data_IF_165725832724
#
_entry.id   IF_165725832724
#
_cell.length_a   1.000
_cell.length_b   1.000
_cell.length_c   1.000
_cell.angle_alpha   90.00
_cell.angle_beta   90.00
_cell.angle_gamma   90.00
#
_symmetry.space_group_name_H-M   'P 1'
#
loop_
_entity.id
_entity.type
_entity.pdbx_description
1 polymer ?
#
# COMPACT_ATOMS: atom_id res chain seq x y z
N UNK A 1 -39.49 14.08 7.60
CA UNK A 1 -39.10 14.60 6.69
C UNK A 1 -37.50 14.68 6.32
N UNK A 2 -37.09 13.64 5.84
CA UNK A 2 -35.67 13.16 5.38
C UNK A 2 -34.96 14.08 4.68
N UNK A 3 -33.98 14.90 4.39
CA UNK A 3 -33.48 15.61 3.10
C UNK A 3 -32.25 14.86 3.51
N UNK A 4 -32.28 13.72 2.14
CA UNK A 4 -30.94 13.72 1.47
C UNK A 4 -30.70 14.34 0.75
N UNK A 5 -29.26 15.34 1.35
CA UNK A 5 -27.90 15.97 0.68
C UNK A 5 -27.41 15.14 0.09
N UNK A 6 -27.44 15.00 -1.66
CA UNK A 6 -26.86 14.15 -2.62
C UNK A 6 -26.21 15.40 -2.58
N UNK A 7 -24.75 15.21 -2.16
CA UNK A 7 -23.55 16.21 -2.44
C UNK A 7 -22.95 15.38 -3.43
N UNK A 8 -23.45 15.97 -4.78
CA UNK A 8 -22.92 15.42 -6.25
C UNK A 8 -21.50 16.10 -5.62
N UNK A 9 -20.63 14.89 -6.26
CA UNK A 9 -19.00 15.00 -6.17
C UNK A 9 -18.93 15.98 -7.48
N UNK A 10 -18.57 16.96 -7.47
CA UNK A 10 -18.53 18.15 -8.67
C UNK A 10 -16.76 17.81 -8.46
N UNK A 11 -16.22 17.22 -9.33
CA UNK A 11 -14.77 17.18 -9.92
C UNK A 11 -14.56 18.41 -10.41
N UNK A 12 -13.72 19.44 -9.59
CA UNK A 12 -13.52 20.72 -9.79
C UNK A 12 -11.85 20.29 -10.20
N UNK A 13 -11.74 21.07 -11.51
CA UNK A 13 -10.09 20.84 -11.68
C UNK A 13 -9.30 22.52 -11.76
N UNK A 14 -8.27 22.46 -11.06
CA UNK A 14 -7.55 23.79 -10.80
C UNK A 14 -6.27 23.51 -11.82
N UNK A 15 -5.99 24.27 -12.83
CA UNK A 15 -4.96 24.35 -14.06
C UNK A 15 -4.29 25.39 -13.73
N UNK A 16 -2.48 25.04 -13.56
CA UNK A 16 -2.01 26.16 -13.42
C UNK A 16 -0.37 25.75 -14.23
N UNK A 17 0.15 27.06 -14.68
CA UNK A 17 1.01 26.52 -15.50
C UNK A 17 2.50 27.01 -14.57
N UNK A 18 3.37 25.74 -14.28
CA UNK A 18 4.52 26.47 -13.67
C UNK A 18 5.81 25.67 -14.66
N UNK A 19 7.00 26.60 -14.67
CA UNK A 19 8.37 26.16 -15.06
C UNK A 19 7.85 25.73 -17.16
N UNK A 20 6.93 26.31 -17.39
CA UNK A 20 6.03 25.95 -19.06
C UNK A 20 5.59 24.57 -18.95
N UNK A 21 5.59 23.75 -17.71
CA UNK A 21 4.44 22.65 -17.73
C UNK A 21 3.27 22.58 -17.04
N UNK A 22 2.18 22.64 -17.65
CA UNK A 22 0.72 22.24 -17.42
C UNK A 22 0.34 21.17 -16.73
N UNK A 23 0.12 21.89 -15.13
CA UNK A 23 -0.27 21.16 -14.16
C UNK A 23 -1.95 20.79 -13.80
N UNK A 24 -2.61 19.95 -14.04
CA UNK A 24 -3.89 19.64 -14.02
C UNK A 24 -4.53 19.42 -12.79
N UNK A 25 -5.21 19.72 -11.42
CA UNK A 25 -5.25 19.31 -9.77
C UNK A 25 -6.74 19.12 -10.03
N UNK A 26 -7.15 17.90 -9.91
CA UNK A 26 -8.38 17.45 -9.27
C UNK A 26 -8.75 17.69 -7.63
N UNK A 27 -9.75 18.82 -7.47
CA UNK A 27 -10.15 19.13 -6.24
C UNK A 27 -11.33 18.38 -5.46
N UNK A 28 -10.79 17.79 -4.30
CA UNK A 28 -11.73 16.95 -3.55
C UNK A 28 -12.03 17.62 -2.44
N UNK A 29 -13.26 18.14 -2.30
CA UNK A 29 -13.22 18.90 -0.76
C UNK A 29 -13.79 17.59 -0.03
N UNK A 30 -13.47 17.70 1.57
CA UNK A 30 -14.00 16.66 2.27
C UNK A 30 -14.08 17.59 3.79
N UNK A 31 -14.23 17.09 4.69
CA UNK A 31 -14.56 17.71 6.31
C UNK A 31 -13.27 17.22 6.88
N UNK A 32 -12.78 18.22 6.85
CA UNK A 32 -10.98 18.21 7.00
C UNK A 32 -10.38 19.41 7.47
N UNK A 33 -9.21 19.26 8.45
CA UNK A 33 -8.56 20.72 8.61
C UNK A 33 -7.52 21.18 7.66
N UNK A 34 -6.63 20.05 7.26
CA UNK A 34 -5.87 20.45 6.41
C UNK A 34 -5.73 20.86 4.76
N UNK A 35 -5.55 20.85 3.95
CA UNK A 35 -5.00 20.83 2.85
C UNK A 35 -3.93 19.79 2.43
N UNK A 36 -4.15 18.66 1.09
CA UNK A 36 -3.14 18.01 1.39
C UNK A 36 -3.37 17.87 -0.54
N UNK A 37 -1.88 17.70 -0.65
CA UNK A 37 -1.46 17.66 -2.53
C UNK A 37 -1.26 15.76 -2.67
N UNK A 38 -2.01 14.95 -3.07
CA UNK A 38 -1.71 13.41 -3.63
C UNK A 38 -1.21 13.52 -4.98
N UNK A 39 -0.15 13.16 -5.50
CA UNK A 39 0.30 12.64 -6.53
C UNK A 39 0.43 10.76 -6.91
N UNK A 40 -0.31 10.76 -7.38
CA UNK A 40 -0.37 9.37 -8.51
C UNK A 40 0.61 9.10 -9.71
N UNK A 41 0.67 7.93 -9.83
CA UNK A 41 1.13 7.65 -11.67
C UNK A 41 0.37 8.10 -12.85
N UNK A 42 1.16 8.21 -13.63
CA UNK A 42 0.37 8.68 -14.47
C UNK A 42 -0.09 10.38 -14.43
N UNK A 43 0.90 10.58 -13.82
CA UNK A 43 1.14 12.21 -13.58
C UNK A 43 -0.14 12.84 -12.73
N UNK A 44 -1.53 12.08 -12.23
CA UNK A 44 -2.88 12.64 -11.60
C UNK A 44 -2.26 13.27 -10.61
N UNK A 45 -2.59 14.91 -10.56
CA UNK A 45 -2.25 15.45 -8.99
C UNK A 45 -4.02 16.30 -8.73
N UNK A 46 -3.82 15.36 -7.44
CA UNK A 46 -5.27 15.61 -6.55
C UNK A 46 -5.19 16.41 -5.08
N UNK A 47 -6.04 17.39 -4.71
CA UNK A 47 -5.94 18.06 -4.32
C UNK A 47 -6.69 17.68 -2.72
N UNK A 48 -6.92 17.47 -2.04
CA UNK A 48 -7.59 17.23 -1.04
C UNK A 48 -7.90 18.55 0.22
N UNK A 49 -8.82 19.05 -0.12
CA UNK A 49 -9.22 20.05 0.81
C UNK A 49 -10.43 20.25 1.59
N UNK A 50 -10.72 21.39 2.94
CA UNK A 50 -11.82 21.77 3.33
C UNK A 50 -12.72 22.61 2.63
N UNK A 51 -14.22 22.62 3.19
CA UNK A 51 -14.72 23.02 2.13
C UNK A 51 -14.33 24.28 2.45
N UNK A 52 -15.00 25.81 1.65
CA UNK A 52 -14.68 26.47 1.64
C UNK A 52 -13.53 27.30 1.55
N UNK A 53 -12.38 26.51 1.02
CA UNK A 53 -11.09 26.93 0.58
C UNK A 53 -11.11 27.84 -0.52
N UNK A 54 -11.15 29.09 -0.97
CA UNK A 54 -10.61 29.90 -2.07
C UNK A 54 -10.19 29.11 -3.29
N UNK A 55 -10.45 28.78 -4.50
CA UNK A 55 -9.20 28.54 -5.34
C UNK A 55 -8.16 28.85 -5.79
N UNK A 56 -8.09 30.81 -5.16
CA UNK A 56 -6.84 31.47 -5.15
C UNK A 56 -5.78 30.76 -3.98
N UNK A 57 -6.14 30.60 -2.36
CA UNK A 57 -5.46 29.70 -2.13
C UNK A 57 -4.47 28.21 -2.90
N UNK A 58 -5.50 27.54 -3.41
CA UNK A 58 -5.26 26.31 -3.94
C UNK A 58 -4.05 26.42 -4.89
N UNK A 59 -4.44 27.27 -5.70
CA UNK A 59 -3.85 27.77 -6.84
C UNK A 59 -2.10 28.41 -6.46
N UNK A 60 -2.03 29.01 -5.15
CA UNK A 60 -0.99 29.52 -4.92
C UNK A 60 -0.27 28.08 -4.12
N UNK A 61 -0.91 27.45 -3.35
CA UNK A 61 -0.07 26.18 -3.08
C UNK A 61 0.44 25.39 -4.06
N UNK A 62 -0.60 24.98 -4.77
CA UNK A 62 0.32 24.01 -6.16
C UNK A 62 1.72 25.06 -6.92
N UNK A 63 1.30 26.31 -7.03
CA UNK A 63 2.57 27.12 -7.35
C UNK A 63 4.17 26.70 -6.37
N UNK A 64 3.31 27.25 -5.14
CA UNK A 64 4.51 27.04 -4.27
C UNK A 64 5.08 25.66 -4.17
N UNK A 65 4.17 24.47 -4.22
CA UNK A 65 4.72 22.94 -4.31
C UNK A 65 5.00 22.94 -5.65
N UNK A 66 5.01 23.78 -6.65
CA UNK A 66 5.75 23.20 -8.41
C UNK A 66 6.80 22.72 -8.38
N UNK A 67 8.01 23.05 -7.51
CA UNK A 67 9.12 21.98 -8.22
C UNK A 67 9.03 20.48 -7.12
N UNK A 68 8.52 20.48 -5.88
CA UNK A 68 8.35 19.17 -5.65
C UNK A 68 7.21 18.41 -6.48
N UNK A 69 5.96 18.97 -6.93
CA UNK A 69 4.95 18.17 -8.01
C UNK A 69 6.13 17.67 -8.75
N UNK A 70 6.81 18.62 -9.62
CA UNK A 70 7.67 18.11 -11.30
C UNK A 70 8.79 17.14 -10.76
N UNK A 71 9.47 17.01 -9.19
CA UNK A 71 10.23 15.92 -8.54
C UNK A 71 9.63 14.83 -9.30
N UNK A 72 8.37 14.63 -8.26
CA UNK A 72 7.52 13.56 -7.98
C UNK A 72 7.37 13.08 -9.74
N UNK A 73 7.00 13.81 -10.50
CA UNK A 73 6.55 13.10 -11.86
C UNK A 73 7.89 12.78 -12.41
N UNK A 74 9.21 13.51 -12.41
CA UNK A 74 10.33 12.73 -12.64
C UNK A 74 10.39 11.28 -12.28
N UNK A 75 10.10 11.43 -11.02
CA UNK A 75 10.71 10.42 -10.00
C UNK A 75 9.69 9.16 -10.75
N UNK A 76 8.27 9.32 -11.17
CA UNK A 76 7.09 8.27 -12.06
C UNK A 76 7.76 8.41 -13.28
N UNK A 77 8.25 9.40 -13.81
CA UNK A 77 8.51 9.33 -15.55
C UNK A 77 9.55 7.72 -15.49
N UNK A 78 10.47 7.92 -14.46
CA UNK A 78 11.91 6.72 -14.50
C UNK A 78 11.15 5.12 -14.26
N UNK A 79 10.30 5.44 -13.46
CA UNK A 79 9.61 4.09 -13.66
C UNK A 79 8.02 3.75 -13.62
N UNK A 80 7.66 4.60 -14.79
CA UNK A 80 6.27 4.58 -15.14
C UNK A 80 6.18 2.87 -16.29
N UNK A 81 7.63 2.43 -17.07
CA UNK A 81 7.67 1.28 -17.02
C UNK A 81 7.54 -0.11 -16.50
N UNK A 82 7.56 0.35 -15.15
CA UNK A 82 7.48 -0.42 -14.41
C UNK A 82 5.91 -0.73 -13.58
N UNK A 83 5.37 0.36 -13.89
CA UNK A 83 4.12 0.58 -13.02
C UNK A 83 2.82 -0.38 -14.29
N UNK A 84 3.33 -1.10 -15.16
CA UNK A 84 2.52 -1.72 -16.33
C UNK A 84 1.35 -2.64 -15.13
N UNK A 85 -0.06 -2.45 -15.81
CA UNK A 85 -1.16 -3.70 -15.21
C UNK A 85 -0.74 -5.08 -15.47
N UNK A 86 -0.96 -5.82 -14.66
CA UNK A 86 -0.84 -7.50 -14.61
C UNK A 86 -2.01 -7.64 -15.28
N UNK A 87 -0.87 -8.76 -16.61
CA UNK A 87 -1.68 -9.13 -18.17
C UNK A 87 -2.32 -10.41 -16.91
N UNK A 88 -1.87 -11.50 -16.55
CA UNK A 88 -1.69 -12.61 -15.76
C UNK A 88 -1.60 -13.94 -16.52
N UNK A 89 -0.53 -13.40 -17.82
CA UNK A 89 -0.40 -14.43 -18.93
C UNK A 89 0.91 -15.51 -18.19
N UNK A 90 1.39 -16.17 -18.97
CA UNK A 90 2.18 -17.04 -18.90
C UNK A 90 3.39 -15.91 -18.84
N UNK A 91 4.70 -16.51 -17.73
CA UNK A 91 6.05 -15.70 -18.04
C UNK A 91 6.04 -14.97 -17.43
N UNK A 92 4.67 -14.16 -17.20
CA UNK A 92 4.35 -12.99 -16.39
C UNK A 92 5.18 -12.76 -14.86
N UNK A 93 6.10 -12.14 -14.33
CA UNK A 93 6.53 -12.04 -12.88
C UNK A 93 5.71 -11.49 -12.04
N UNK A 94 5.56 -12.41 -10.81
CA UNK A 94 5.32 -12.19 -9.77
C UNK A 94 6.33 -12.34 -8.33
N UNK A 95 5.75 -11.25 -7.55
CA UNK A 95 6.71 -11.51 -6.38
C UNK A 95 5.74 -12.74 -5.14
N UNK A 96 6.68 -13.25 -4.50
CA UNK A 96 6.47 -14.31 -3.28
C UNK A 96 7.49 -13.67 -2.21
N UNK A 97 8.09 -13.74 -0.95
CA UNK A 97 8.62 -13.55 -0.29
C UNK A 97 10.01 -12.81 -0.63
N UNK A 98 9.80 -11.84 -1.26
CA UNK A 98 10.80 -11.23 -2.20
C UNK A 98 11.38 -11.44 -3.23
N UNK A 99 11.39 -12.13 -3.62
CA UNK A 99 11.82 -13.18 -5.02
C UNK A 99 10.59 -12.79 -5.99
N UNK A 100 11.31 -12.84 -7.12
CA UNK A 100 10.53 -12.69 -8.37
C UNK A 100 10.46 -14.31 -8.87
N UNK A 101 8.91 -14.82 -9.42
CA UNK A 101 8.58 -16.30 -9.97
C UNK A 101 8.08 -15.84 -11.00
N UNK A 102 8.25 -16.57 -12.34
CA UNK A 102 7.29 -16.79 -13.46
C UNK A 102 6.03 -17.41 -13.36
N UNK A 103 5.48 -16.69 -13.72
CA UNK A 103 3.90 -17.48 -13.81
C UNK A 103 3.78 -18.66 -14.94
N UNK A 104 3.16 -19.63 -13.87
CA UNK A 104 2.71 -21.02 -15.18
C UNK A 104 1.55 -20.93 -14.72
N UNK A 105 1.43 -21.00 -16.14
CA UNK A 105 -0.67 -21.08 -15.65
C UNK A 105 -0.49 -23.01 -16.51
N UNK A 106 -1.67 -23.31 -16.29
CA UNK A 106 -1.61 -24.85 -16.41
C UNK A 106 -3.17 -25.08 -16.14
N UNK A 107 -4.08 -25.38 -17.62
CA UNK A 107 -5.20 -25.91 -17.64
C UNK A 107 -5.39 -27.05 -17.02
N UNK A 108 -6.53 -27.27 -15.34
CA UNK A 108 -5.80 -28.48 -14.90
C UNK A 108 -7.63 -28.18 -13.79
N UNK A 109 -8.28 -30.04 -13.89
CA UNK A 109 -9.61 -29.69 -12.68
C UNK A 109 -9.09 -28.88 -11.14
N UNK A 110 -7.91 -29.41 -11.60
CA UNK A 110 -7.71 -29.07 -9.90
C UNK A 110 -7.37 -28.04 -9.93
N UNK A 111 -7.47 -27.36 -8.78
CA UNK A 111 -7.58 -25.73 -8.76
C UNK A 111 -6.21 -25.81 -7.28
N UNK A 112 -5.06 -25.49 -7.60
CA UNK A 112 -4.07 -25.47 -7.10
C UNK A 112 -2.94 -24.63 -7.38
N UNK A 113 -2.38 -23.29 -6.53
CA UNK A 113 -1.52 -22.27 -6.62
C UNK A 113 -0.22 -22.73 -5.37
N UNK A 114 1.05 -23.00 -6.03
CA UNK A 114 2.14 -23.40 -5.21
C UNK A 114 3.34 -23.04 -6.33
N UNK A 115 4.54 -22.68 -5.33
CA UNK A 115 5.76 -22.56 -5.94
C UNK A 115 6.83 -23.45 -6.08
N UNK A 116 6.98 -23.77 -7.62
CA UNK A 116 7.81 -24.61 -8.05
C UNK A 116 9.37 -24.10 -8.54
N UNK A 117 10.45 -24.87 -8.05
CA UNK A 117 11.68 -23.61 -8.99
C UNK A 117 11.34 -22.55 -8.67
N UNK A 118 11.57 -21.90 -10.27
CA UNK A 118 11.40 -20.68 -10.48
C UNK A 118 10.36 -19.55 -10.65
N UNK A 119 8.86 -20.77 -10.30
CA UNK A 119 7.66 -20.59 -11.26
C UNK A 119 6.83 -20.26 -10.08
N UNK A 120 5.72 -19.91 -10.23
CA UNK A 120 4.59 -19.57 -9.50
C UNK A 120 3.53 -20.14 -10.56
N UNK A 121 2.98 -21.49 -10.23
CA UNK A 121 2.61 -22.52 -10.98
C UNK A 121 0.85 -22.37 -10.54
N UNK A 122 -0.05 -21.94 -11.32
CA UNK A 122 -1.20 -22.19 -11.58
C UNK A 122 -1.95 -22.80 -12.02
N UNK A 123 -2.53 -23.89 -11.37
CA UNK A 123 -3.19 -24.59 -12.08
C UNK A 123 -4.60 -24.40 -11.53
N UNK A 124 -5.50 -24.10 -12.80
CA UNK A 124 -7.22 -23.74 -12.93
C UNK A 124 -7.72 -24.23 -14.32
N UNK A 125 -8.85 -24.21 -13.87
CA UNK A 125 -10.17 -24.97 -14.88
C UNK A 125 -10.24 -24.09 -15.78
N UNK A 126 -10.44 -22.43 -15.71
CA UNK A 126 -10.88 -21.42 -16.30
C UNK A 126 -9.21 -20.43 -16.38
N UNK A 127 -8.39 -20.35 -17.36
CA UNK A 127 -7.07 -19.75 -17.85
C UNK A 127 -7.51 -17.97 -18.34
N UNK A 128 -9.31 -17.26 -18.00
CA UNK A 128 -9.61 -16.19 -17.58
C UNK A 128 -8.39 -15.17 -16.74
N UNK A 129 -8.14 -13.84 -17.64
CA UNK A 129 -7.61 -13.32 -16.40
C UNK A 129 -7.90 -12.72 -15.10
N UNK A 130 -9.23 -12.63 -15.13
CA UNK A 130 -10.29 -12.02 -13.91
C UNK A 130 -10.54 -13.16 -12.96
N UNK A 131 -10.20 -14.91 -13.97
CA UNK A 131 -10.23 -16.01 -12.97
C UNK A 131 -8.91 -15.89 -12.18
N UNK A 132 -7.62 -16.17 -13.16
CA UNK A 132 -6.31 -16.05 -12.65
C UNK A 132 -6.15 -15.52 -11.15
N UNK A 133 -6.35 -14.33 -11.98
CA UNK A 133 -6.28 -13.15 -10.71
C UNK A 133 -7.08 -13.31 -9.60
N UNK A 134 -8.32 -13.88 -9.26
CA UNK A 134 -9.36 -14.43 -8.24
C UNK A 134 -8.34 -15.23 -7.37
N UNK A 135 -7.98 -16.20 -8.07
CA UNK A 135 -7.25 -17.33 -7.62
C UNK A 135 -5.96 -16.64 -7.04
N UNK A 136 -5.44 -16.35 -7.20
CA UNK A 136 -3.83 -15.27 -7.07
C UNK A 136 -4.33 -14.60 -6.09
N UNK A 137 -5.40 -14.02 -5.72
CA UNK A 137 -5.93 -13.03 -4.73
C UNK A 137 -6.08 -14.16 -3.56
N UNK A 138 -6.98 -15.26 -3.62
CA UNK A 138 -6.76 -16.02 -2.32
C UNK A 138 -5.48 -16.76 -2.20
N UNK A 139 -4.99 -16.95 -2.96
CA UNK A 139 -3.49 -17.48 -2.59
C UNK A 139 -2.88 -17.30 -2.02
N UNK A 140 -2.53 -15.26 -2.10
CA UNK A 140 -1.41 -14.62 -1.55
C UNK A 140 -2.31 -14.02 0.08
N UNK A 141 -3.56 -14.00 -0.40
CA UNK A 141 -4.44 -14.19 1.31
C UNK A 141 -3.69 -15.09 1.97
N UNK A 142 -4.18 -16.51 1.25
CA UNK A 142 -4.13 -17.21 2.39
C UNK A 142 -2.32 -17.88 3.12
N UNK A 143 -1.24 -17.05 1.88
CA UNK A 143 0.04 -16.82 2.51
C UNK A 143 0.18 -15.96 3.55
N UNK A 144 -0.46 -15.12 3.16
CA UNK A 144 -0.15 -13.59 3.98
C UNK A 144 -0.67 -13.88 5.70
N UNK A 145 -1.85 -15.06 5.70
CA UNK A 145 -2.45 -15.33 7.13
C UNK A 145 -1.20 -16.14 7.83
N UNK A 146 -0.91 -17.47 7.14
CA UNK A 146 0.33 -18.13 7.00
C UNK A 146 1.52 -17.63 7.74
N UNK A 147 2.19 -16.63 7.22
CA UNK A 147 3.03 -16.07 7.33
C UNK A 147 2.83 -14.79 8.25
N UNK A 148 1.71 -13.99 8.53
CA UNK A 148 1.21 -12.83 9.69
C UNK A 148 1.24 -13.34 11.19
N UNK A 149 1.03 -15.07 10.65
CA UNK A 149 0.55 -15.79 11.85
C UNK A 149 1.98 -16.45 12.69
N UNK A 150 2.80 -17.29 12.10
CA UNK A 150 4.15 -17.69 12.20
C UNK A 150 5.38 -16.23 12.24
N UNK A 151 5.22 -15.55 12.29
CA UNK A 151 5.98 -14.18 12.24
C UNK A 151 5.64 -13.79 13.37
N UNK A 152 4.31 -13.84 14.12
CA UNK A 152 3.65 -12.95 15.41
C UNK A 152 4.49 -13.75 16.47
N UNK A 153 4.78 -14.84 16.19
CA UNK A 153 4.97 -15.19 17.63
C UNK A 153 6.51 -14.88 17.61
N UNK A 154 7.41 -14.79 16.51
CA UNK A 154 8.48 -13.30 16.55
C UNK A 154 8.99 -12.38 17.05
N UNK A 155 7.69 -11.56 16.66
CA UNK A 155 7.01 -10.02 16.70
C UNK A 155 6.78 -10.35 18.76
N UNK A 156 6.04 -11.18 18.86
CA UNK A 156 5.47 -10.92 20.16
C UNK A 156 7.07 -11.48 21.07
N UNK A 157 7.75 -12.23 20.93
CA UNK A 157 8.89 -12.31 21.89
C UNK A 157 10.02 -10.98 21.71
N UNK A 158 9.93 -10.30 20.76
CA UNK A 158 10.59 -9.40 20.92
C UNK A 158 10.19 -8.08 21.75
N UNK A 159 8.86 -8.10 21.75
CA UNK A 159 7.81 -7.25 22.79
C UNK A 159 7.94 -7.70 24.25
N UNK A 160 8.42 -8.85 24.60
CA UNK A 160 8.04 -9.74 25.73
C UNK A 160 8.55 -8.95 26.99
N UNK A 161 9.05 -8.08 26.96
CA UNK A 161 9.11 -7.24 28.20
C UNK A 161 8.39 -5.86 28.35
N UNK A 162 6.88 -5.66 27.66
CA UNK A 162 6.22 -4.76 27.38
C UNK A 162 5.00 -5.51 27.76
N UNK A 163 4.28 -4.49 28.91
CA UNK A 163 3.06 -5.73 29.41
C UNK A 163 2.32 -5.49 28.64
N UNK A 164 0.88 -6.24 28.23
CA UNK A 164 -0.38 -6.03 27.37
C UNK A 164 -0.21 -5.54 25.92
N UNK A 165 0.82 -6.31 25.21
CA UNK A 165 0.62 -5.83 23.63
C UNK A 165 0.13 -6.90 22.57
N UNK A 166 -1.55 -6.98 23.45
CA UNK A 166 -2.54 -7.94 22.79
C UNK A 166 -3.07 -7.16 22.01
N UNK A 167 -3.38 -7.12 20.65
CA UNK A 167 -4.12 -6.10 19.92
C UNK A 167 -5.91 -6.70 20.00
N UNK A 168 -6.80 -6.10 20.30
CA UNK A 168 -8.00 -6.44 20.58
C UNK A 168 -8.50 -7.79 19.29
N UNK A 169 -7.78 -7.58 18.15
CA UNK A 169 -7.94 -7.92 17.12
C UNK A 169 -6.75 -7.97 15.64
N UNK A 170 -6.10 -9.47 15.03
CA UNK A 170 -5.60 -9.26 14.44
C UNK A 170 -5.68 -9.79 12.98
N UNK A 171 -6.05 -9.33 11.64
CA UNK A 171 -6.42 -9.95 10.50
C UNK A 171 -5.81 -9.03 9.42
N UNK A 172 -5.96 -10.52 8.08
CA UNK A 172 -5.20 -9.91 7.35
C UNK A 172 -6.09 -9.39 6.58
N UNK A 173 -6.20 -8.53 5.54
CA UNK A 173 -7.45 -7.99 4.79
C UNK A 173 -6.87 -6.88 3.25
N UNK A 174 -7.33 -7.44 2.39
CA UNK A 174 -7.23 -6.80 1.08
C UNK A 174 -6.80 -4.93 1.49
N UNK A 175 -5.73 -4.28 1.62
CA UNK A 175 -5.50 -2.67 1.58
C UNK A 175 -5.38 -2.35 0.16
N UNK A 176 -6.07 -1.14 -0.06
CA UNK A 176 -5.34 -0.09 -1.40
C UNK A 176 -4.18 0.62 -1.12
N UNK A 177 -3.58 0.84 -0.25
CA UNK A 177 -2.60 2.08 0.18
C UNK A 177 -1.40 1.92 1.42
N UNK A 178 -1.94 1.13 2.39
CA UNK A 178 -1.37 0.83 3.37
C UNK A 178 -0.82 -1.05 3.51
N UNK A 179 0.46 -1.11 3.86
CA UNK A 179 0.61 -2.48 4.67
C UNK A 179 0.00 -3.17 5.58
N UNK A 180 0.07 -1.98 6.74
CA UNK A 180 -0.74 -1.96 7.84
C UNK A 180 -1.68 -1.35 8.62
N UNK A 181 -2.10 -1.26 9.23
CA UNK A 181 -2.95 -0.76 10.00
C UNK A 181 -3.40 -0.78 11.60
N UNK A 182 -2.64 0.42 12.60
CA UNK A 182 -3.68 0.09 14.06
C UNK A 182 -4.79 1.08 14.21
N UNK A 183 -5.83 0.39 14.77
CA UNK A 183 -7.08 1.21 15.16
C UNK A 183 -6.72 1.78 16.53
N UNK A 184 -7.39 2.81 16.60
CA UNK A 184 -7.92 3.29 18.08
C UNK A 184 -8.60 2.15 19.13
N UNK A 185 -9.03 1.44 18.56
CA UNK A 185 -9.70 0.27 19.03
C UNK A 185 -8.57 -1.09 19.56
N UNK A 186 -7.05 -0.64 18.94
CA UNK A 186 -6.40 -1.68 19.24
C UNK A 186 -6.35 -2.71 17.97
N UNK A 187 -7.13 -2.88 17.03
CA UNK A 187 -7.57 -3.85 15.79
C UNK A 187 -6.02 -3.73 15.14
N UNK A 188 -5.70 -4.92 14.56
CA UNK A 188 -4.30 -4.52 13.67
C UNK A 188 -5.17 -5.04 12.28
N UNK A 189 -4.53 -4.82 11.36
CA UNK A 189 -5.22 -5.03 9.82
C UNK A 189 -3.70 -5.22 9.13
N UNK A 190 -3.04 -6.31 8.31
CA UNK A 190 -2.23 -6.26 7.59
C UNK A 190 -2.80 -6.99 6.19
N UNK A 191 -2.18 -6.27 5.12
CA UNK A 191 -2.54 -6.48 3.77
C UNK A 191 -2.09 -7.80 3.53
N UNK A 192 -3.25 -8.05 2.55
CA UNK A 192 -3.42 -9.63 2.05
C UNK A 192 -2.07 -9.95 0.89
N UNK A 193 -1.46 -9.38 0.65
CA UNK A 193 -0.54 -8.91 -0.38
C UNK A 193 0.84 -8.78 0.30
N UNK A 194 1.07 -8.95 1.73
CA UNK A 194 2.48 -9.35 2.44
C UNK A 194 3.46 -9.75 2.14
N UNK A 195 2.66 -11.19 1.89
CA UNK A 195 3.30 -12.59 1.40
C UNK A 195 4.47 -12.07 0.27
N UNK A 196 4.09 -11.48 -0.78
CA UNK A 196 5.16 -10.93 -1.49
C UNK A 196 6.28 -10.26 -1.18
N UNK A 197 6.72 -9.55 -0.01
CA UNK A 197 7.50 -8.99 0.44
C UNK A 197 8.41 -10.09 1.60
N UNK A 198 9.86 -9.55 1.19
CA UNK A 198 10.62 -10.11 1.93
C UNK A 198 10.15 -10.31 3.33
N UNK A 199 10.46 -11.44 4.54
CA UNK A 199 10.66 -11.77 5.60
C UNK A 199 11.15 -10.37 6.41
N UNK A 200 12.23 -9.87 6.63
CA UNK A 200 12.38 -8.81 7.37
C UNK A 200 11.48 -7.87 7.51
N UNK A 201 10.82 -7.65 5.72
CA UNK A 201 10.26 -6.09 5.53
C UNK A 201 8.41 -6.86 5.89
N UNK A 202 8.07 -8.00 5.95
CA UNK A 202 7.14 -8.32 6.94
C UNK A 202 7.27 -8.29 8.26
N UNK A 203 8.03 -8.48 9.13
CA UNK A 203 8.70 -8.42 10.42
C UNK A 203 8.88 -7.23 10.71
N UNK A 204 9.39 -6.27 9.63
CA UNK A 204 8.92 -5.00 10.49
C UNK A 204 7.67 -3.94 10.00
N UNK A 205 6.61 -4.60 9.01
CA UNK A 205 5.59 -4.18 8.96
C UNK A 205 4.84 -4.54 10.73
N UNK A 206 4.87 -5.87 11.20
CA UNK A 206 4.43 -6.36 12.31
C UNK A 206 4.97 -5.40 13.03
N UNK A 207 6.14 -5.61 13.75
CA UNK A 207 6.92 -4.29 14.28
C UNK A 207 6.03 -3.29 14.60
N UNK A 208 5.47 -2.33 12.98
CA UNK A 208 5.49 -1.23 13.33
C UNK A 208 4.38 -0.94 13.42
N UNK A 209 2.90 -1.85 13.28
CA UNK A 209 1.50 -1.79 14.30
C UNK A 209 1.43 -2.40 14.99
N UNK A 210 2.40 -3.23 15.89
CA UNK A 210 2.50 -3.76 17.17
C UNK A 210 3.02 -1.97 18.26
N UNK A 211 3.91 -1.32 17.35
CA UNK A 211 4.43 -0.30 18.69
C UNK A 211 3.39 0.81 18.49
N UNK A 212 1.85 0.82 17.17
CA UNK A 212 0.98 1.77 17.28
C UNK A 212 0.34 1.27 18.51
N UNK A 213 0.14 -0.25 19.49
CA UNK A 213 -0.27 -0.15 20.76
C UNK A 213 0.25 0.75 21.67
N UNK A 214 1.20 0.85 21.60
CA UNK A 214 1.87 2.09 22.53
C UNK A 214 2.07 3.12 22.37
N UNK A 215 2.22 3.61 21.30
CA UNK A 215 2.11 5.13 20.24
C UNK A 215 1.14 4.98 19.02
N UNK A 216 0.07 5.24 19.34
CA UNK A 216 -0.93 6.08 18.08
C UNK A 216 -0.38 6.16 17.36
N UNK A 217 0.18 7.70 17.11
CA UNK A 217 1.10 8.39 16.67
C UNK A 217 2.28 8.05 16.17
N UNK A 218 3.00 8.40 14.80
CA UNK A 218 4.16 8.75 14.31
C UNK A 218 5.35 9.46 15.36
N UNK A 219 5.46 9.95 16.07
CA UNK A 219 5.99 10.64 16.83
C UNK A 219 7.69 10.30 17.21
N UNK A 220 8.34 10.94 17.96
CA UNK A 220 9.91 10.62 18.14
C UNK A 220 9.73 9.56 18.91
N UNK A 221 8.88 9.21 19.83
CA UNK A 221 8.91 8.23 20.71
C UNK A 221 8.57 6.75 19.82
N UNK A 222 7.37 6.90 19.49
CA UNK A 222 7.17 5.79 18.32
C UNK A 222 8.36 5.22 17.56
N UNK A 223 8.87 6.05 16.85
CA UNK A 223 10.32 5.54 16.09
C UNK A 223 10.99 5.41 16.82
N UNK A 224 11.58 5.79 18.06
CA UNK A 224 12.60 4.89 19.21
C UNK A 224 12.32 3.56 19.70
N UNK A 225 10.80 3.55 20.10
CA UNK A 225 10.29 2.32 20.24
C UNK A 225 10.65 1.17 19.08
N UNK A 226 10.26 1.53 17.37
CA UNK A 226 10.55 0.66 16.31
C UNK A 226 12.49 0.34 16.41
N UNK A 227 12.55 1.36 16.36
CA UNK A 227 14.26 1.14 16.30
C UNK A 227 14.77 0.31 17.14
N UNK A 228 14.56 0.07 18.59
CA UNK A 228 15.25 -0.56 19.91
C UNK A 228 14.33 -2.02 19.71
N UNK A 229 13.53 -2.24 19.17
CA UNK A 229 13.16 -3.49 18.20
C UNK A 229 13.59 -3.82 17.71
N UNK A 230 13.32 -2.92 16.28
CA UNK A 230 14.38 -3.41 15.14
C UNK A 230 15.40 -2.38 14.68
N UNK A 231 16.66 -2.17 14.93
CA UNK A 231 17.70 -1.25 14.82
C UNK A 231 17.73 -0.82 12.93
N UNK A 232 17.69 -1.96 12.60
CA UNK A 232 17.93 -1.78 11.31
C UNK A 232 16.59 -1.44 9.52
N UNK A 233 15.16 -1.27 10.81
CA UNK A 233 14.13 -0.97 10.47
C UNK A 233 13.80 0.15 9.16
N UNK A 234 14.50 0.97 9.11
CA UNK A 234 14.74 1.71 8.14
C UNK A 234 15.35 1.03 6.56
N UNK A 235 15.89 0.25 6.64
CA UNK A 235 16.06 -0.69 5.17
C UNK A 235 15.20 -1.19 4.88
N UNK A 236 14.32 -1.82 5.99
CA UNK A 236 12.84 -2.79 5.43
C UNK A 236 11.92 -1.55 5.19
N UNK A 237 11.91 -0.41 5.59
CA UNK A 237 11.00 0.66 4.77
C UNK A 237 11.33 0.85 3.98
N UNK A 238 12.60 1.57 3.28
CA UNK A 238 12.87 1.58 1.89
C UNK A 238 13.05 0.53 0.89
N UNK A 239 13.28 -0.64 1.20
CA UNK A 239 12.99 -1.65 0.43
C UNK A 239 11.39 -2.00 0.18
N UNK A 240 10.48 -1.89 0.97
CA UNK A 240 9.22 -1.54 0.70
C UNK A 240 8.92 -0.39 -0.15
N UNK A 241 9.59 0.92 0.06
CA UNK A 241 9.25 1.49 -0.84
C UNK A 241 9.57 1.69 -1.92
N UNK A 242 11.14 1.03 -2.02
CA UNK A 242 11.54 0.56 -3.54
C UNK A 242 11.19 -0.51 -4.47
N UNK A 243 10.37 -1.42 -3.91
CA UNK A 243 9.90 -2.38 -4.53
C UNK A 243 8.00 -1.97 -4.37
N UNK A 244 7.87 -1.22 -4.27
CA UNK A 244 6.02 -1.12 -3.93
C UNK A 244 5.65 -1.16 -5.32
N UNK A 245 5.89 -1.01 -6.57
CA UNK A 245 5.39 -1.25 -7.83
C UNK A 245 5.79 -2.83 -8.17
N UNK A 246 6.32 -2.94 -7.63
CA UNK A 246 6.66 -5.05 -8.16
C UNK A 246 5.60 -5.83 -7.04
N UNK A 247 4.67 -5.16 -5.67
CA UNK A 247 4.21 -5.54 -5.05
C UNK A 247 2.58 -5.35 -5.58
N UNK A 248 2.38 -6.08 -6.60
CA UNK A 248 1.18 -5.91 -7.02
C UNK A 248 0.78 -7.02 -7.80
N UNK A 249 -0.88 -7.15 -7.32
CA UNK A 249 -1.67 -7.90 -8.11
C UNK A 249 -2.97 -6.83 -9.33
#
# INVERSE_FOLDING_TARGET
MNKDKNVSNKCEIINIKYKNIEIDANVVYRKRKNITIQIKPKYEVTIISPYGVPKKILKDLLIQKGDWILKKFDEYKSIEHLYKEKEFIDGEQFMYLGHEYKLKIINDIDEEVFIDNNCLVVKVKNTDKEYIKKILKKWYKRESERLVSERLVYCKEKFKHMKQLTPSKLKVKEQKKRWGTCTSKRAIYINSKISMAKIEAIDYILVHEFSHLVHMNHSKDFYKLVKEIMPNYKEEEKWLKDNSYKLKL
#
